data_IF_715692542168
#
_entry.id   IF_715692542168
#
_cell.length_a   1.000
_cell.length_b   1.000
_cell.length_c   1.000
_cell.angle_alpha   90.00
_cell.angle_beta   90.00
_cell.angle_gamma   90.00
#
_symmetry.space_group_name_H-M   'P 1'
#
loop_
_entity.id
_entity.type
_entity.pdbx_description
1 polymer ?
#
# COMPACT_ATOMS: atom_id res chain seq x y z
N UNK A 1 -1.83 10.71 -6.62
CA UNK A 1 -0.38 10.96 -6.26
C UNK A 1 0.05 10.97 -4.98
N UNK A 2 1.14 10.29 -4.41
CA UNK A 2 1.83 10.56 -3.54
C UNK A 2 2.77 11.64 -3.48
N UNK A 3 2.12 12.32 -3.88
CA UNK A 3 2.75 14.11 -3.92
C UNK A 3 2.13 14.87 -3.59
N UNK A 4 1.93 15.51 -2.84
CA UNK A 4 0.94 16.90 -2.70
C UNK A 4 1.54 17.44 -3.75
N UNK A 5 0.78 18.71 -4.04
CA UNK A 5 0.72 20.02 -5.43
C UNK A 5 0.99 21.11 -4.30
N UNK A 6 1.67 21.78 -5.29
CA UNK A 6 1.98 23.74 -4.26
C UNK A 6 2.20 24.34 -4.99
N UNK A 7 1.04 25.45 -5.56
CA UNK A 7 1.53 26.28 -6.50
C UNK A 7 2.46 27.28 -6.16
N UNK A 8 2.91 27.43 -4.85
CA UNK A 8 3.51 28.63 -4.40
C UNK A 8 5.37 28.16 -3.93
N UNK A 9 6.07 28.30 -4.25
CA UNK A 9 7.36 28.32 -4.21
C UNK A 9 7.38 27.71 -2.66
N UNK A 10 6.93 28.37 -1.18
CA UNK A 10 7.40 27.52 -0.59
C UNK A 10 6.23 26.16 0.24
N UNK A 11 4.95 26.41 -0.81
CA UNK A 11 4.36 25.00 -0.65
C UNK A 11 5.62 23.91 -1.25
N UNK A 12 6.08 23.90 -2.27
CA UNK A 12 6.74 23.01 -3.27
C UNK A 12 7.94 22.65 -2.06
N UNK A 13 8.68 23.19 -1.45
CA UNK A 13 9.77 23.12 -0.59
C UNK A 13 9.10 22.04 1.07
N UNK A 14 8.06 22.96 1.23
CA UNK A 14 7.68 21.55 2.25
C UNK A 14 7.17 20.64 2.01
N UNK A 15 6.68 20.11 0.52
CA UNK A 15 5.64 18.96 0.19
C UNK A 15 6.95 18.15 -0.72
N UNK A 16 8.34 18.75 -0.51
CA UNK A 16 9.81 17.95 -0.59
C UNK A 16 10.30 17.33 0.31
N UNK A 17 10.42 18.03 1.38
CA UNK A 17 11.20 17.97 2.31
C UNK A 17 10.34 16.96 3.13
N UNK A 18 8.84 16.98 3.46
CA UNK A 18 7.57 16.07 3.72
C UNK A 18 8.34 14.15 2.63
N UNK A 19 7.92 13.86 1.53
CA UNK A 19 8.55 13.49 0.59
C UNK A 19 9.38 12.70 0.93
N UNK A 20 10.65 13.67 1.31
CA UNK A 20 12.33 13.16 1.26
C UNK A 20 12.47 12.66 2.90
N UNK A 21 11.57 12.71 3.92
CA UNK A 21 11.08 12.04 5.33
C UNK A 21 10.38 10.59 4.95
N UNK A 22 9.03 10.59 4.24
CA UNK A 22 8.89 9.58 4.30
C UNK A 22 9.58 8.03 3.34
N UNK A 23 10.54 8.73 1.89
CA UNK A 23 10.99 8.25 1.50
C UNK A 23 12.31 7.71 2.38
N UNK A 24 12.76 8.16 3.39
CA UNK A 24 13.61 7.63 4.82
C UNK A 24 13.05 6.92 5.31
N UNK A 25 11.63 6.77 5.96
CA UNK A 25 10.93 5.63 6.43
C UNK A 25 10.92 4.55 5.68
N UNK A 26 10.80 4.81 4.67
CA UNK A 26 10.27 3.44 3.68
C UNK A 26 11.34 2.39 3.66
N UNK A 27 13.15 3.14 3.56
CA UNK A 27 14.08 2.96 3.08
C UNK A 27 14.91 2.05 4.46
N UNK A 28 14.60 2.68 5.75
CA UNK A 28 14.87 2.50 6.39
C UNK A 28 14.33 2.14 8.17
N UNK A 29 12.90 2.41 7.58
CA UNK A 29 11.95 1.85 9.00
C UNK A 29 12.30 0.53 9.29
N UNK A 30 12.59 -0.49 8.46
CA UNK A 30 12.34 -1.80 8.84
C UNK A 30 13.17 -2.32 10.19
N UNK A 31 14.67 -1.47 9.88
CA UNK A 31 15.23 -2.02 11.14
C UNK A 31 14.82 -1.63 12.63
N UNK A 32 14.60 -0.25 12.19
CA UNK A 32 13.39 0.38 13.65
C UNK A 32 12.33 0.10 14.28
N UNK A 33 11.72 -1.18 13.43
CA UNK A 33 10.77 -1.62 13.86
C UNK A 33 9.57 -1.09 13.73
N UNK A 34 9.58 0.29 12.49
CA UNK A 34 8.86 1.45 11.71
C UNK A 34 8.21 0.85 10.40
N UNK A 35 6.79 0.82 10.80
CA UNK A 35 6.21 0.23 9.44
C UNK A 35 5.40 1.58 8.85
N UNK A 36 5.30 1.26 7.82
CA UNK A 36 4.44 2.68 6.52
C UNK A 36 3.33 2.15 6.08
N UNK A 37 2.20 2.36 5.84
CA UNK A 37 1.39 1.80 5.25
C UNK A 37 0.63 3.11 4.49
N UNK A 38 0.81 2.56 2.99
CA UNK A 38 0.41 3.90 2.12
C UNK A 38 -0.93 3.23 0.69
N UNK A 39 -2.00 3.91 1.17
CA UNK A 39 -3.43 3.72 0.39
C UNK A 39 -3.35 4.56 -0.71
N UNK A 40 -3.84 4.65 -2.33
CA UNK A 40 -4.10 5.46 -3.06
C UNK A 40 -5.63 5.00 -3.82
N UNK A 41 -6.63 5.63 -4.46
CA UNK A 41 -8.02 5.32 -4.69
C UNK A 41 -7.08 4.88 -6.21
N UNK A 42 -6.47 5.99 -6.76
CA UNK A 42 -5.79 5.61 -8.20
C UNK A 42 -4.45 5.81 -8.24
N UNK A 43 -3.58 4.71 -8.49
CA UNK A 43 -1.93 5.01 -8.54
C UNK A 43 -1.84 5.31 -10.40
N UNK A 44 -0.99 6.80 -10.65
CA UNK A 44 -0.79 7.22 -11.55
C UNK A 44 0.65 7.81 -11.53
N UNK A 45 1.40 8.03 -12.80
CA UNK A 45 2.74 8.15 -13.08
C UNK A 45 3.67 8.70 -11.55
N UNK A 46 2.79 9.50 -11.14
CA UNK A 46 3.55 10.34 -10.25
C UNK A 46 2.69 10.12 -8.75
N UNK A 47 2.05 9.27 -8.83
CA UNK A 47 1.55 8.32 -7.39
C UNK A 47 2.72 6.96 -7.69
N UNK A 48 3.43 6.79 -8.69
CA UNK A 48 4.20 5.41 -8.91
C UNK A 48 5.40 5.53 -8.02
N UNK A 49 5.75 5.14 -6.82
CA UNK A 49 6.51 4.76 -6.03
C UNK A 49 8.03 4.38 -7.06
N UNK A 50 8.74 5.09 -6.99
CA UNK A 50 10.09 4.51 -7.75
C UNK A 50 10.23 3.35 -7.36
N UNK A 51 11.05 2.94 -8.78
CA UNK A 51 11.22 1.61 -8.51
C UNK A 51 12.28 0.93 -7.53
N UNK A 52 12.68 1.71 -6.55
CA UNK A 52 13.41 1.66 -5.17
C UNK A 52 12.72 1.67 -3.85
N UNK A 53 11.48 2.59 -4.37
CA UNK A 53 10.47 2.61 -2.91
C UNK A 53 9.53 1.29 -3.23
N UNK A 54 9.27 1.51 -4.13
CA UNK A 54 8.47 -0.12 -4.37
C UNK A 54 9.24 -1.29 -3.70
N UNK A 55 10.45 -1.39 -4.33
CA UNK A 55 11.37 -2.45 -3.93
C UNK A 55 11.54 -3.01 -2.12
N UNK A 56 11.29 -1.65 -1.60
CA UNK A 56 11.30 -1.73 -0.15
C UNK A 56 9.68 -2.22 0.13
N UNK A 57 8.64 -1.72 -0.41
CA UNK A 57 7.36 -2.50 0.16
C UNK A 57 7.26 -3.39 -0.39
N UNK A 58 7.37 -4.37 1.02
CA UNK A 58 7.52 -5.86 0.76
C UNK A 58 6.06 -6.33 0.70
N UNK A 59 4.83 -5.67 1.01
CA UNK A 59 3.31 -5.96 0.70
C UNK A 59 2.50 -5.13 -0.54
N UNK A 60 2.00 -5.58 -1.11
CA UNK A 60 1.63 -4.57 -2.34
C UNK A 60 0.12 -5.06 -2.57
N UNK A 61 -0.90 -4.63 -2.29
CA UNK A 61 -2.39 -4.98 -3.11
C UNK A 61 -2.44 -3.96 -3.82
N UNK A 62 -3.36 -4.63 -4.62
CA UNK A 62 -4.75 -3.81 -5.68
C UNK A 62 -5.97 -4.03 -5.57
N UNK A 63 -6.53 -3.66 -4.65
CA UNK A 63 -8.50 -4.06 -4.85
C UNK A 63 -9.34 -3.47 -5.80
N UNK A 64 -9.77 -4.36 -6.56
CA UNK A 64 -11.00 -3.93 -7.57
C UNK A 64 -10.41 -4.12 -9.34
N UNK A 65 -11.23 -3.74 -9.81
CA UNK A 65 -10.64 -3.79 -10.80
C UNK A 65 -9.92 -2.90 -11.61
N UNK A 66 -8.71 -3.07 -12.18
CA UNK A 66 -7.94 -2.00 -12.24
C UNK A 66 -7.17 -2.35 -13.89
N UNK A 67 -6.58 -1.53 -15.25
CA UNK A 67 -6.07 -1.54 -15.82
C UNK A 67 -4.87 -2.56 -15.72
N UNK A 68 -4.16 -2.91 -16.81
CA UNK A 68 -3.04 -3.37 -16.75
C UNK A 68 -1.82 -2.51 -16.40
N UNK A 69 -1.93 -1.72 -17.08
CA UNK A 69 -1.02 -0.78 -16.82
C UNK A 69 -0.54 -0.01 -14.82
N UNK A 70 -2.28 0.00 -14.52
CA UNK A 70 -2.17 -0.04 -13.00
C UNK A 70 -1.78 -0.60 -12.21
N UNK A 71 -2.22 -2.59 -12.65
CA UNK A 71 -1.13 -3.24 -12.14
C UNK A 71 -0.02 -3.49 -11.96
N UNK A 72 0.63 -2.79 -13.35
CA UNK A 72 2.11 -2.95 -13.23
C UNK A 72 2.51 -1.77 -12.77
N UNK A 73 2.01 -0.55 -12.40
CA UNK A 73 2.51 0.47 -11.42
C UNK A 73 2.28 0.03 -10.04
N UNK A 74 1.39 -1.05 -9.50
CA UNK A 74 1.47 -1.63 -8.31
C UNK A 74 2.48 -2.63 -7.94
N UNK A 75 2.86 -3.55 -9.28
CA UNK A 75 3.56 -4.67 -8.90
C UNK A 75 4.69 -4.88 -9.36
N UNK A 76 5.07 -4.21 -10.53
CA UNK A 76 6.46 -4.08 -11.52
C UNK A 76 6.22 -5.32 -11.99
N UNK A 77 7.57 -5.73 -11.84
CA UNK A 77 8.04 -7.36 -11.94
C UNK A 77 7.32 -8.28 -11.75
N UNK A 78 6.49 -8.12 -10.62
CA UNK A 78 5.42 -9.22 -10.34
C UNK A 78 4.03 -9.25 -10.27
N UNK A 79 3.73 -8.22 -11.82
CA UNK A 79 2.12 -8.55 -12.25
C UNK A 79 2.56 -9.98 -12.83
N UNK A 80 0.82 -10.55 -12.69
CA UNK A 80 0.53 -11.59 -13.05
C UNK A 80 0.63 -11.59 -14.70
N UNK A 81 0.69 -12.55 -15.55
CA UNK A 81 0.77 -12.28 -16.58
C UNK A 81 -0.95 -12.57 -17.53
N UNK A 82 -1.36 -13.72 -16.47
CA UNK A 82 -2.85 -13.60 -16.86
C UNK A 82 -3.87 -13.47 -15.58
N UNK A 83 -4.43 -11.77 -15.58
CA UNK A 83 -5.14 -11.23 -14.58
C UNK A 83 -6.42 -12.20 -14.79
N UNK A 84 -7.42 -12.49 -14.35
CA UNK A 84 -8.58 -12.65 -13.96
C UNK A 84 -9.42 -11.36 -13.85
N UNK A 85 -10.62 -11.42 -14.15
CA UNK A 85 -11.39 -10.30 -13.80
C UNK A 85 -11.73 -10.21 -12.73
N UNK A 86 -11.74 -8.66 -12.02
CA UNK A 86 -12.51 -8.97 -10.10
C UNK A 86 -13.78 -8.38 -10.37
N UNK A 87 -14.52 -9.58 -9.66
CA UNK A 87 -16.30 -9.43 -9.77
C UNK A 87 -16.80 -8.83 -8.58
N UNK A 88 -15.80 -10.26 -7.17
CA UNK A 88 -16.03 -9.33 -5.89
C UNK A 88 -15.80 -8.64 -5.07
N UNK A 89 -16.44 -7.76 -4.45
CA UNK A 89 -16.40 -6.67 -3.83
C UNK A 89 -14.92 -6.86 -2.42
N UNK A 90 -14.23 -6.51 -2.60
CA UNK A 90 -12.76 -6.59 -1.74
C UNK A 90 -11.99 -7.51 -2.27
N UNK A 91 -12.54 -7.80 -3.66
CA UNK A 91 -11.35 -9.34 -4.27
C UNK A 91 -10.35 -8.31 -5.04
N UNK A 92 -8.59 -8.15 -5.18
CA UNK A 92 -7.84 -8.11 -6.23
C UNK A 92 -6.56 -8.98 -6.26
N UNK A 93 -5.53 -8.28 -6.43
CA UNK A 93 -4.49 -9.17 -5.96
C UNK A 93 -3.32 -8.60 -5.33
N UNK A 94 -2.71 -9.45 -4.59
CA UNK A 94 -1.98 -9.43 -3.78
C UNK A 94 -0.52 -9.91 -3.57
N UNK A 95 0.39 -9.18 -3.59
CA UNK A 95 1.68 -9.43 -3.89
C UNK A 95 3.02 -9.38 -2.35
N UNK A 96 3.10 -10.32 -1.70
CA UNK A 96 4.02 -10.31 -0.38
C UNK A 96 5.73 -10.68 -0.86
N UNK A 97 6.55 -9.84 -1.12
CA UNK A 97 7.77 -10.43 -0.79
C UNK A 97 8.20 -11.30 -0.09
N UNK A 98 9.38 -12.53 -0.62
CA UNK A 98 9.59 -13.30 0.43
C UNK A 98 8.26 -14.80 0.58
N UNK A 99 7.58 -15.06 -0.30
CA UNK A 99 6.39 -15.74 0.31
C UNK A 99 6.78 -16.81 -0.80
N UNK A 100 7.40 -17.31 -2.11
CA UNK A 100 7.86 -17.95 -2.69
C UNK A 100 7.21 -17.93 -3.98
N UNK A 101 6.02 -16.53 -3.94
CA UNK A 101 5.71 -16.76 -5.01
C UNK A 101 6.22 -15.41 -6.17
N UNK A 102 6.41 -15.92 -7.60
CA UNK A 102 6.95 -14.90 -7.61
C UNK A 102 6.10 -13.57 -8.90
N UNK A 103 4.69 -13.88 -8.63
CA UNK A 103 3.63 -12.78 -8.80
C UNK A 103 2.30 -12.55 -7.97
N UNK A 104 2.00 -11.45 -8.16
CA UNK A 104 0.97 -11.38 -7.29
C UNK A 104 -0.10 -12.37 -7.70
N UNK A 105 -1.00 -12.77 -6.52
CA UNK A 105 -2.20 -13.31 -6.07
C UNK A 105 -3.25 -13.20 -6.23
N UNK A 106 -4.13 -13.93 -7.01
CA UNK A 106 -5.62 -13.31 -6.84
C UNK A 106 -5.96 -13.72 -5.05
N UNK A 107 -6.68 -12.37 -4.68
CA UNK A 107 -6.88 -12.56 -2.89
C UNK A 107 -8.32 -11.76 -2.61
N UNK A 108 -8.79 -12.29 -1.81
CA UNK A 108 -9.96 -11.82 -1.35
C UNK A 108 -10.16 -11.26 -0.14
N UNK A 109 -10.22 -9.83 0.48
CA UNK A 109 -10.11 -9.49 2.05
C UNK A 109 -11.63 -10.05 2.13
N UNK A 110 -11.34 -10.16 3.74
CA UNK A 110 -12.02 -10.95 5.14
C UNK A 110 -13.04 -9.91 4.77
N UNK A 111 -14.31 -10.24 4.47
CA UNK A 111 -15.29 -9.02 4.83
C UNK A 111 -15.65 -8.91 6.68
N UNK A 112 -15.61 -8.10 6.79
CA UNK A 112 -15.63 -7.02 8.27
C UNK A 112 -16.80 -6.41 8.17
N UNK A 113 -17.21 -6.58 9.56
CA UNK A 113 -19.32 -6.41 9.80
C UNK A 113 -19.27 -5.43 10.73
N UNK A 114 -18.84 -3.73 10.86
CA UNK A 114 -18.71 -3.28 12.33
C UNK A 114 -19.50 -2.84 12.66
N UNK A 115 -20.59 -3.17 12.50
CA UNK A 115 -21.71 -3.22 13.54
C UNK A 115 -21.90 -4.66 14.81
N UNK A 116 -21.38 -5.80 14.11
CA UNK A 116 -20.92 -6.78 14.96
C UNK A 116 -20.03 -7.21 15.42
N UNK A 117 -18.88 -5.90 15.39
CA UNK A 117 -17.68 -6.26 15.42
C UNK A 117 -17.00 -4.89 16.11
N UNK A 118 -16.70 -4.84 17.47
CA UNK A 118 -16.05 -3.12 17.64
C UNK A 118 -14.49 -3.48 17.85
N UNK A 119 -13.88 -2.65 16.95
CA UNK A 119 -12.88 -2.80 16.82
C UNK A 119 -11.90 -1.69 18.19
N UNK A 120 -12.75 -0.42 18.51
CA UNK A 120 -12.33 0.13 19.67
C UNK A 120 -12.27 -0.53 21.21
N UNK A 121 -13.49 -1.36 21.16
CA UNK A 121 -13.61 -1.96 22.30
C UNK A 121 -12.77 -3.71 22.59
N UNK A 122 -12.53 -4.05 21.42
CA UNK A 122 -11.39 -5.50 21.32
C UNK A 122 -9.49 -4.43 21.66
N UNK A 123 -9.53 -3.16 20.71
CA UNK A 123 -8.15 -3.05 21.31
C UNK A 123 -7.70 -2.41 22.56
N UNK A 124 -9.05 -1.81 23.49
CA UNK A 124 -8.54 -1.72 24.81
C UNK A 124 -8.62 -2.80 25.85
N UNK A 125 -9.25 -4.15 25.33
CA UNK A 125 -8.60 -5.36 26.39
C UNK A 125 -7.16 -5.58 25.78
N UNK A 126 -6.19 -5.44 24.80
CA UNK A 126 -4.93 -5.75 24.35
C UNK A 126 -3.90 -4.49 25.29
N UNK A 127 -4.26 -3.26 25.81
CA UNK A 127 -3.95 -2.27 25.69
C UNK A 127 -4.08 -2.45 27.48
N UNK A 128 -4.69 -2.87 28.19
CA UNK A 128 -5.13 -3.31 29.61
C UNK A 128 -4.55 -3.96 30.04
N UNK A 129 -4.30 -5.42 29.24
CA UNK A 129 -3.37 -6.33 29.53
C UNK A 129 -1.46 -5.76 29.37
N UNK A 130 -1.66 -5.07 28.58
CA UNK A 130 0.18 -4.82 28.50
C UNK A 130 0.53 -3.66 29.94
N UNK A 131 -0.32 -3.61 31.03
CA UNK A 131 -0.07 -2.58 32.05
C UNK A 131 0.56 -3.81 33.25
#
# INVERSE_FOLDING_TARGET
>A
AFQATGSDKKSREIITEVMDGIKQIILLGRQSGIFILVSAQQVNASTTLSTELRDNLGLRIALGANSSEGYHMVFGSATPDKLKPIEEKGSGYLYIQGSGKESAQYWESPYLDTTQFDFIKELQLYVTKSK
#
